data_IF_035115615004
#
_entry.id   IF_035115615004
#
_cell.length_a   1.000
_cell.length_b   1.000
_cell.length_c   1.000
_cell.angle_alpha   90.00
_cell.angle_beta   90.00
_cell.angle_gamma   90.00
#
_symmetry.space_group_name_H-M   'P 1'
#
loop_
_entity.id
_entity.type
_entity.pdbx_description
1 polymer ?
#
# COMPACT_ATOMS: atom_id res chain seq x y z
N UNK A 1 -8.70 19.88 34.54
CA UNK A 1 -8.19 18.21 33.87
C UNK A 1 -9.24 17.04 33.45
N UNK A 2 -9.54 17.58 32.68
CA UNK A 2 -10.74 16.87 32.05
C UNK A 2 -10.24 15.10 30.71
N UNK A 3 -10.23 14.29 32.16
CA UNK A 3 -10.28 13.17 31.29
C UNK A 3 -11.41 12.64 30.32
N UNK A 4 -11.09 12.80 29.01
CA UNK A 4 -12.19 11.96 28.15
C UNK A 4 -11.74 10.19 28.15
N UNK A 5 -13.09 10.17 28.65
CA UNK A 5 -13.15 8.33 28.70
C UNK A 5 -13.03 8.35 27.17
N UNK A 6 -12.66 7.07 27.01
CA UNK A 6 -12.09 6.36 25.72
C UNK A 6 -13.49 6.07 25.28
N UNK A 7 -14.16 6.63 24.21
CA UNK A 7 -15.18 6.20 23.82
C UNK A 7 -14.85 5.32 23.03
N UNK A 8 -14.97 3.78 23.83
CA UNK A 8 -14.78 2.80 22.75
C UNK A 8 -15.87 2.69 21.68
N UNK A 9 -15.93 2.58 20.75
CA UNK A 9 -16.76 1.97 19.69
C UNK A 9 -17.66 0.80 20.07
N UNK A 10 -19.07 1.05 19.97
CA UNK A 10 -19.69 -0.45 20.13
C UNK A 10 -19.16 -1.63 19.57
N UNK A 11 -18.83 -3.07 19.72
CA UNK A 11 -18.32 -3.75 19.14
C UNK A 11 -18.71 -4.11 18.16
N UNK A 12 -18.87 -3.81 16.76
CA UNK A 12 -19.41 -4.66 15.64
C UNK A 12 -18.98 -6.11 16.07
N UNK A 13 -20.07 -7.00 15.19
CA UNK A 13 -19.85 -8.27 15.62
C UNK A 13 -18.88 -8.68 14.50
N UNK A 14 -17.65 -9.31 15.13
CA UNK A 14 -16.77 -9.58 14.14
C UNK A 14 -16.75 -10.10 12.27
N UNK A 15 -17.70 -10.66 11.97
CA UNK A 15 -18.46 -11.31 11.18
C UNK A 15 -18.82 -9.81 9.96
N UNK A 16 -19.09 -9.21 10.71
CA UNK A 16 -20.02 -7.42 9.90
C UNK A 16 -18.41 -6.72 9.36
N UNK A 17 -17.38 -7.33 10.15
CA UNK A 17 -16.44 -6.08 10.00
C UNK A 17 -16.07 -7.20 8.65
N UNK A 18 -15.83 -8.50 8.51
CA UNK A 18 -15.67 -9.25 7.11
C UNK A 18 -16.63 -8.84 6.20
N UNK A 19 -17.83 -8.71 6.48
CA UNK A 19 -18.59 -8.54 4.99
C UNK A 19 -18.04 -7.07 4.89
N UNK A 20 -17.98 -5.94 5.51
CA UNK A 20 -17.81 -4.42 4.95
C UNK A 20 -16.97 -4.47 4.04
N UNK A 21 -15.51 -4.89 4.69
CA UNK A 21 -14.62 -5.32 4.41
C UNK A 21 -14.47 -6.10 2.42
N UNK A 22 -15.21 -7.47 2.56
CA UNK A 22 -15.56 -8.01 1.76
C UNK A 22 -16.30 -7.15 0.44
N UNK A 23 -17.29 -6.38 0.57
CA UNK A 23 -18.20 -5.38 -0.21
C UNK A 23 -17.56 -4.44 -0.89
N UNK A 24 -16.56 -3.65 0.20
CA UNK A 24 -15.44 -2.59 -0.03
C UNK A 24 -14.80 -3.19 -1.44
N UNK A 25 -13.91 -4.09 -1.23
CA UNK A 25 -12.66 -4.53 -2.13
C UNK A 25 -13.79 -5.01 -3.33
N UNK A 26 -14.72 -5.79 -3.13
CA UNK A 26 -15.75 -6.17 -4.05
C UNK A 26 -15.98 -5.04 -5.56
N UNK A 27 -16.28 -4.40 -4.48
CA UNK A 27 -17.32 -3.05 -5.68
C UNK A 27 -16.17 -1.98 -5.74
N UNK A 28 -15.01 -2.40 -5.61
CA UNK A 28 -13.65 -1.71 -5.71
C UNK A 28 -13.40 -2.00 -7.34
N UNK A 29 -13.32 -3.63 -7.13
CA UNK A 29 -12.95 -4.34 -8.48
C UNK A 29 -13.80 -3.98 -9.49
N UNK A 30 -15.22 -4.14 -9.15
CA UNK A 30 -16.67 -4.24 -10.14
C UNK A 30 -16.62 -2.46 -10.69
N UNK A 31 -15.78 -1.84 -10.12
CA UNK A 31 -15.71 -0.60 -10.36
C UNK A 31 -14.65 -0.61 -11.52
N UNK A 32 -13.50 -1.09 -11.22
CA UNK A 32 -12.35 -1.13 -12.52
C UNK A 32 -12.96 -2.11 -13.56
N UNK A 33 -13.80 -3.37 -13.18
CA UNK A 33 -13.95 -3.84 -14.79
C UNK A 33 -15.22 -3.15 -15.49
N UNK A 34 -15.97 -2.47 -15.14
CA UNK A 34 -16.88 -1.67 -15.66
C UNK A 34 -17.09 -0.25 -16.44
N UNK A 35 -15.33 -0.18 -15.99
CA UNK A 35 -14.71 1.87 -16.39
C UNK A 35 -14.10 1.34 -17.65
N UNK A 36 -13.17 -0.37 -17.56
CA UNK A 36 -11.63 -0.61 -18.07
C UNK A 36 -10.80 0.33 -17.39
N UNK A 37 -10.45 1.00 -16.59
CA UNK A 37 -10.20 2.09 -16.23
C UNK A 37 -8.31 1.74 -16.56
N UNK A 38 -7.47 2.70 -16.87
CA UNK A 38 -6.23 3.06 -16.70
C UNK A 38 -5.48 2.91 -15.42
N UNK A 39 -4.66 1.63 -14.95
CA UNK A 39 -4.38 1.00 -13.43
C UNK A 39 -3.98 2.26 -13.39
N UNK A 40 -3.40 3.52 -13.05
CA UNK A 40 -3.33 4.71 -12.54
C UNK A 40 -4.62 5.21 -11.96
N UNK A 41 -5.87 5.39 -12.85
CA UNK A 41 -6.95 5.97 -12.61
C UNK A 41 -7.73 5.12 -11.59
N UNK A 42 -7.55 3.67 -12.07
CA UNK A 42 -8.50 2.50 -11.43
C UNK A 42 -7.58 2.95 -9.31
N UNK A 43 -6.27 3.21 -9.30
CA UNK A 43 -5.78 3.07 -8.37
C UNK A 43 -5.94 4.97 -7.19
N UNK A 44 -6.29 5.31 -8.36
CA UNK A 44 -6.69 6.83 -7.65
C UNK A 44 -7.88 6.80 -7.27
N UNK A 45 -8.89 6.19 -7.95
CA UNK A 45 -10.37 6.21 -7.00
C UNK A 45 -10.20 5.45 -6.01
N UNK A 46 -8.96 4.26 -5.55
CA UNK A 46 -9.75 4.28 -4.13
C UNK A 46 -9.39 5.40 -3.15
N UNK A 47 -8.84 6.29 -3.22
CA UNK A 47 -8.63 7.44 -2.53
C UNK A 47 -10.37 7.77 -1.87
N UNK A 48 -10.76 8.42 -2.91
CA UNK A 48 -12.33 8.50 -2.43
C UNK A 48 -13.07 7.58 -1.32
N UNK A 49 -13.17 6.23 -1.87
CA UNK A 49 -13.70 4.97 -1.31
C UNK A 49 -12.46 4.83 0.04
N UNK A 50 -11.42 5.10 0.13
CA UNK A 50 -10.79 4.95 1.91
C UNK A 50 -11.53 5.76 2.49
N UNK A 51 -11.49 7.48 2.10
CA UNK A 51 -11.57 8.11 3.10
C UNK A 51 -13.53 8.11 3.41
N UNK A 52 -14.30 7.56 2.95
CA UNK A 52 -15.73 7.38 2.66
C UNK A 52 -15.54 6.18 3.65
N UNK A 53 -14.58 5.12 3.35
CA UNK A 53 -15.10 3.82 4.53
C UNK A 53 -14.40 4.51 5.78
N UNK A 54 -13.14 4.96 6.06
CA UNK A 54 -13.22 5.55 7.05
C UNK A 54 -13.66 6.26 8.00
N UNK A 55 -14.61 7.55 7.32
CA UNK A 55 -15.10 8.48 7.86
C UNK A 55 -16.16 7.89 8.26
N UNK A 56 -17.11 7.17 7.75
CA UNK A 56 -18.49 6.94 7.64
C UNK A 56 -18.71 5.67 7.93
N UNK A 57 -17.81 4.59 7.51
CA UNK A 57 -18.03 3.38 8.17
C UNK A 57 -16.72 3.01 10.02
N UNK A 58 -15.93 3.45 9.52
CA UNK A 58 -15.39 2.98 10.69
C UNK A 58 -15.44 4.23 11.58
N UNK A 59 -15.71 5.39 11.28
CA UNK A 59 -15.67 6.80 12.27
C UNK A 59 -15.00 6.72 12.43
N UNK A 60 -13.59 6.98 12.23
CA UNK A 60 -12.24 7.53 12.90
C UNK A 60 -11.57 8.58 12.10
N UNK A 61 -10.94 9.43 12.89
CA UNK A 61 -10.07 10.04 11.99
C UNK A 61 -9.09 9.62 10.78
N UNK A 62 -8.85 10.19 9.57
CA UNK A 62 -7.82 10.19 8.36
C UNK A 62 -6.55 9.19 9.45
N UNK A 63 -5.93 10.50 9.95
CA UNK A 63 -4.31 10.10 10.33
C UNK A 63 -4.06 8.92 10.95
N UNK A 64 -5.11 8.21 11.56
CA UNK A 64 -5.48 6.55 12.27
C UNK A 64 -5.11 5.74 10.74
N UNK A 65 -4.81 6.19 9.80
CA UNK A 65 -4.54 5.15 8.53
C UNK A 65 -3.31 5.16 8.74
N UNK A 66 -2.30 6.52 9.18
CA UNK A 66 -0.72 6.38 8.77
C UNK A 66 -0.18 5.65 10.27
N UNK A 67 -0.89 6.00 10.96
CA UNK A 67 -0.31 5.35 12.23
C UNK A 67 -1.46 5.37 13.93
N UNK A 68 -1.63 4.16 13.85
CA UNK A 68 -3.05 3.51 14.73
C UNK A 68 -3.33 4.23 16.14
N UNK A 69 -2.06 4.72 16.89
CA UNK A 69 -2.25 5.15 17.85
C UNK A 69 -1.80 6.73 18.06
N UNK A 70 -1.78 7.19 17.08
CA UNK A 70 -1.50 8.61 16.92
C UNK A 70 -2.84 9.19 17.43
N UNK A 71 -2.37 10.65 18.10
CA UNK A 71 -3.30 11.55 18.86
C UNK A 71 -3.60 12.70 17.78
N UNK A 72 -3.18 13.15 17.13
CA UNK A 72 -3.22 13.78 16.21
C UNK A 72 -2.13 14.24 15.37
N UNK A 73 -2.38 14.49 13.85
CA UNK A 73 -1.79 14.73 12.71
C UNK A 73 -0.84 15.76 12.97
N UNK A 74 -0.02 15.91 13.37
CA UNK A 74 0.75 16.81 13.14
C UNK A 74 2.69 16.67 13.03
N UNK A 75 3.07 17.66 12.25
CA UNK A 75 4.16 17.57 11.60
C UNK A 75 5.35 18.34 12.72
N UNK A 76 6.39 17.77 13.14
CA UNK A 76 7.54 18.38 13.57
C UNK A 76 8.04 19.34 12.89
N UNK A 77 9.06 20.39 13.34
CA UNK A 77 10.05 21.46 12.16
C UNK A 77 11.09 20.22 11.25
N UNK A 78 11.32 18.79 12.35
CA UNK A 78 12.46 18.40 11.45
C UNK A 78 11.91 17.23 10.73
N UNK A 79 10.33 16.93 10.79
CA UNK A 79 9.43 16.12 9.63
C UNK A 79 9.19 16.78 8.52
N UNK A 80 9.29 17.94 8.53
CA UNK A 80 9.71 18.87 6.75
C UNK A 80 10.69 18.57 6.31
N UNK A 81 11.62 18.49 6.57
CA UNK A 81 13.15 17.75 5.86
C UNK A 81 12.58 16.39 5.55
N UNK A 82 11.76 15.50 5.53
CA UNK A 82 11.70 14.36 5.03
C UNK A 82 10.40 14.72 4.07
N UNK A 83 9.79 15.42 4.42
CA UNK A 83 8.41 16.16 3.22
C UNK A 83 9.39 16.63 2.07
N UNK A 84 10.04 17.09 2.10
CA UNK A 84 11.25 17.57 0.91
C UNK A 84 11.40 16.43 0.59
N UNK A 85 12.67 15.46 1.24
CA UNK A 85 13.39 14.23 0.87
C UNK A 85 11.91 13.57 -0.12
N UNK A 86 11.16 13.25 0.46
CA UNK A 86 9.73 12.75 -0.44
C UNK A 86 9.19 13.06 -1.37
N UNK A 87 9.51 14.26 -1.52
CA UNK A 87 8.99 15.79 -2.51
C UNK A 87 9.52 15.19 -3.98
N UNK A 88 10.93 14.81 -3.41
CA UNK A 88 11.86 15.32 -5.02
C UNK A 88 11.73 14.57 -5.99
N UNK A 89 11.49 12.82 -5.96
CA UNK A 89 11.36 12.58 -7.22
C UNK A 89 9.65 12.64 -7.81
N UNK A 90 8.76 12.23 -7.16
CA UNK A 90 7.56 12.64 -7.77
C UNK A 90 7.67 14.01 -8.56
N UNK A 91 8.04 15.19 -7.51
CA UNK A 91 7.87 16.68 -8.07
C UNK A 91 8.92 16.59 -9.63
N UNK A 92 10.42 16.00 -9.41
CA UNK A 92 10.87 16.20 -10.34
C UNK A 92 10.40 15.27 -12.03
N UNK A 93 9.95 13.83 -11.54
CA UNK A 93 8.48 13.61 -12.39
C UNK A 93 7.80 14.43 -13.08
N UNK A 94 6.93 14.76 -12.49
CA UNK A 94 5.90 16.19 -13.08
C UNK A 94 6.65 17.16 -13.41
N UNK A 95 7.88 17.66 -13.39
CA UNK A 95 8.46 18.77 -14.00
C UNK A 95 9.08 18.21 -15.06
N UNK A 96 9.53 16.81 -15.46
CA UNK A 96 10.60 15.64 -17.14
C UNK A 96 9.44 15.80 -17.94
N UNK A 97 7.58 15.51 -17.24
CA UNK A 97 6.44 15.18 -18.07
C UNK A 97 6.40 16.65 -18.83
N UNK A 98 6.50 17.71 -17.70
CA UNK A 98 5.54 18.81 -18.53
C UNK A 98 7.32 19.57 -20.09
N UNK A 99 8.48 19.40 -19.35
CA UNK A 99 9.37 20.21 -20.22
C UNK A 99 9.48 18.79 -21.37
N UNK A 100 9.34 17.53 -21.20
CA UNK A 100 8.58 16.36 -22.86
C UNK A 100 7.71 16.43 -23.07
N UNK A 101 6.91 17.38 -23.19
CA UNK A 101 5.63 17.41 -23.41
C UNK A 101 4.61 15.96 -23.44
N UNK A 102 5.32 15.45 -22.59
CA UNK A 102 4.92 14.04 -22.29
C UNK A 102 3.04 14.04 -21.01
N UNK A 103 2.62 15.12 -20.88
CA UNK A 103 2.02 15.27 -19.72
C UNK A 103 0.27 14.77 -20.00
N UNK A 104 -0.15 13.66 -19.35
CA UNK A 104 -1.29 13.36 -19.34
C UNK A 104 -2.11 13.61 -18.02
N UNK A 105 -3.14 13.81 -17.92
CA UNK A 105 -4.23 14.06 -16.62
C UNK A 105 -4.22 13.56 -15.50
N UNK A 106 -4.23 12.04 -16.20
CA UNK A 106 -4.02 10.89 -14.79
C UNK A 106 -2.85 10.99 -14.42
N UNK A 107 -1.32 11.30 -15.12
CA UNK A 107 0.25 10.68 -14.36
C UNK A 107 0.12 12.17 -13.68
N UNK A 108 -0.32 13.44 -13.81
CA UNK A 108 -0.32 15.15 -13.05
C UNK A 108 -1.24 14.48 -12.05
N UNK A 109 -1.97 13.90 -11.62
CA UNK A 109 -3.26 13.48 -10.58
C UNK A 109 -2.58 12.67 -9.65
N UNK A 110 -1.53 11.40 -10.80
CA UNK A 110 -1.08 10.80 -9.79
C UNK A 110 0.02 11.16 -9.41
N UNK A 111 1.33 12.06 -9.86
CA UNK A 111 2.15 12.56 -8.90
C UNK A 111 1.73 13.83 -8.50
N UNK A 112 0.49 14.52 -8.01
CA UNK A 112 0.12 14.78 -7.21
C UNK A 112 -0.02 14.44 -5.98
N UNK A 113 -0.62 12.72 -5.77
CA UNK A 113 -1.27 12.56 -4.61
C UNK A 113 0.21 12.23 -4.14
N UNK A 114 1.34 11.27 -4.95
CA UNK A 114 2.54 11.35 -4.72
C UNK A 114 3.24 12.72 -3.65
N UNK A 115 3.33 13.47 -4.07
CA UNK A 115 3.58 14.96 -3.42
C UNK A 115 2.31 15.29 -2.15
N UNK A 116 1.39 14.80 -1.81
CA UNK A 116 0.50 14.99 -0.84
C UNK A 116 0.83 13.72 0.02
N UNK A 117 1.26 12.64 -0.23
CA UNK A 117 1.58 11.30 0.37
C UNK A 117 2.65 11.58 1.20
N UNK A 118 3.61 12.72 0.42
CA UNK A 118 4.74 12.59 1.14
C UNK A 118 4.46 13.53 2.72
N UNK A 119 3.33 13.50 2.52
CA UNK A 119 3.67 14.41 4.23
C UNK A 119 2.80 13.29 5.14
N UNK A 120 2.06 12.54 4.51
CA UNK A 120 1.91 11.30 5.21
C UNK A 120 3.09 10.19 5.63
N UNK A 121 3.86 10.47 4.33
CA UNK A 121 4.91 8.79 4.40
C UNK A 121 5.81 9.87 5.89
N UNK A 122 6.00 10.91 5.66
CA UNK A 122 7.14 12.00 6.81
C UNK A 122 6.52 11.90 7.73
N UNK A 123 5.29 12.32 8.28
CA UNK A 123 3.77 11.38 9.53
C UNK A 123 4.87 10.58 10.20
N UNK A 124 4.50 9.52 9.28
CA UNK A 124 4.67 7.77 9.58
C UNK A 124 6.19 7.85 10.25
N UNK A 125 7.29 7.89 9.24
CA UNK A 125 8.71 8.20 9.70
C UNK A 125 9.20 8.97 10.47
N UNK A 126 8.20 10.06 10.74
CA UNK A 126 8.42 10.86 11.22
C UNK A 126 8.54 10.94 12.78
N UNK A 127 7.74 9.29 13.19
CA UNK A 127 7.08 8.91 14.33
C UNK A 127 7.47 7.23 14.12
N UNK A 128 8.46 7.26 13.67
CA UNK A 128 9.33 5.60 13.84
C UNK A 128 9.97 5.48 15.55
N UNK A 129 9.54 4.91 16.36
CA UNK A 129 9.96 4.33 17.20
C UNK A 129 11.05 3.03 16.82
N UNK A 130 12.07 2.87 17.98
CA UNK A 130 12.93 1.60 18.13
C UNK A 130 12.23 0.61 17.51
N UNK A 131 11.21 0.05 18.30
CA UNK A 131 10.57 -0.78 17.97
C UNK A 131 9.68 -1.39 16.73
N UNK A 132 9.43 -0.08 16.00
CA UNK A 132 9.19 -0.17 14.66
C UNK A 132 9.81 -0.01 13.89
N UNK A 133 11.33 0.04 13.71
CA UNK A 133 12.16 -0.06 13.22
C UNK A 133 12.70 -1.25 13.24
N UNK A 134 13.02 -2.06 14.29
CA UNK A 134 13.24 -3.27 14.49
C UNK A 134 12.11 -4.32 13.84
N UNK A 135 10.51 -3.75 13.73
CA UNK A 135 9.71 -4.74 12.82
C UNK A 135 9.90 -4.16 12.03
N UNK A 136 10.60 -2.83 11.12
CA UNK A 136 10.44 -2.81 9.48
C UNK A 136 11.74 -3.73 8.90
N UNK A 137 12.55 -3.86 10.00
CA UNK A 137 13.68 -4.90 9.30
C UNK A 137 13.22 -6.69 9.42
N UNK A 138 12.83 -6.59 10.59
CA UNK A 138 12.02 -7.87 10.35
C UNK A 138 10.79 -8.16 8.83
N UNK A 139 10.34 -7.22 8.26
CA UNK A 139 9.13 -7.25 7.62
C UNK A 139 10.05 -7.00 6.31
N UNK A 140 10.96 -6.47 6.44
CA UNK A 140 12.11 -6.50 4.82
C UNK A 140 12.95 -7.70 4.38
N UNK A 141 13.05 -8.43 5.89
CA UNK A 141 13.84 -9.60 6.21
C UNK A 141 12.96 -10.95 5.43
N UNK A 142 11.11 -10.90 5.97
CA UNK A 142 10.45 -12.22 5.59
C UNK A 142 9.97 -11.49 4.52
N UNK A 143 8.59 -10.69 4.43
CA UNK A 143 7.43 -10.30 3.25
C UNK A 143 8.11 -9.18 2.09
N UNK A 144 9.63 -8.66 2.10
CA UNK A 144 10.80 -8.47 1.64
C UNK A 144 11.06 -9.36 1.06
N UNK A 145 12.04 -10.25 1.08
CA UNK A 145 12.72 -11.79 1.02
C UNK A 145 11.69 -12.11 -0.13
N UNK A 146 10.72 -12.36 0.27
CA UNK A 146 9.89 -13.20 -0.09
C UNK A 146 9.02 -12.58 -1.63
N UNK A 147 8.57 -11.84 -1.17
CA UNK A 147 8.34 -10.24 -2.45
C UNK A 147 9.67 -10.32 -3.50
N UNK A 148 10.41 -10.19 -3.25
CA UNK A 148 11.37 -9.98 -4.05
C UNK A 148 12.01 -11.47 -4.82
N UNK A 149 12.08 -11.82 -3.85
CA UNK A 149 11.93 -13.63 -4.65
C UNK A 149 10.94 -14.27 -5.98
N UNK A 150 10.16 -13.94 -5.59
CA UNK A 150 8.85 -13.98 -6.63
C UNK A 150 8.84 -13.26 -7.58
N UNK A 151 8.98 -12.32 -7.77
CA UNK A 151 9.44 -11.02 -8.50
C UNK A 151 10.82 -11.48 -9.32
N UNK A 152 11.57 -12.05 -8.70
CA UNK A 152 12.86 -12.51 -9.61
C UNK A 152 12.50 -13.66 -10.33
N UNK A 153 12.04 -14.47 -9.57
CA UNK A 153 11.43 -16.02 -10.34
C UNK A 153 10.41 -15.32 -11.34
N UNK A 154 9.55 -14.55 -11.09
CA UNK A 154 8.41 -13.88 -12.40
C UNK A 154 9.39 -13.41 -13.88
N UNK A 155 10.50 -13.15 -13.57
CA UNK A 155 11.62 -11.87 -14.53
C UNK A 155 12.06 -13.03 -15.05
N UNK A 156 13.19 -14.29 -14.20
CA UNK A 156 13.72 -15.02 -14.96
C UNK A 156 12.80 -16.06 -15.76
N UNK A 157 11.67 -16.63 -15.36
CA UNK A 157 10.51 -17.38 -16.48
C UNK A 157 10.08 -16.07 -17.83
N UNK A 158 10.36 -14.92 -17.16
CA UNK A 158 9.94 -13.96 -18.79
C UNK A 158 11.06 -14.35 -19.68
N UNK A 159 12.24 -14.21 -19.08
CA UNK A 159 13.74 -13.85 -19.26
C UNK A 159 13.76 -15.31 -20.72
N UNK A 160 13.50 -16.37 -19.42
CA UNK A 160 13.98 -17.54 -20.59
C UNK A 160 12.64 -17.89 -21.55
N UNK A 161 11.77 -17.67 -21.29
CA UNK A 161 10.74 -17.78 -22.35
C UNK A 161 11.22 -16.81 -23.36
N UNK A 162 12.27 -16.06 -23.38
CA UNK A 162 12.41 -15.20 -24.63
C UNK A 162 14.26 -15.67 -25.11
N UNK A 163 14.75 -16.55 -24.48
CA UNK A 163 15.99 -16.64 -24.51
C UNK A 163 17.28 -15.56 -24.01
N UNK A 164 16.59 -14.85 -23.73
CA UNK A 164 17.25 -13.61 -22.58
C UNK A 164 17.69 -14.31 -21.19
N UNK A 165 18.24 -12.84 -20.57
CA UNK A 165 18.86 -13.23 -19.01
C UNK A 165 18.11 -11.58 -18.52
N UNK A 166 17.92 -11.82 -17.04
CA UNK A 166 17.74 -11.31 -16.30
C UNK A 166 18.13 -10.00 -15.86
N UNK A 167 18.07 -9.03 -16.39
CA UNK A 167 18.90 -7.54 -16.15
C UNK A 167 18.10 -6.70 -14.65
N UNK A 168 19.00 -5.96 -14.10
CA UNK A 168 18.88 -5.33 -13.04
C UNK A 168 18.96 -3.89 -13.00
N UNK A 169 18.28 -2.48 -13.19
CA UNK A 169 18.73 -1.53 -13.58
C UNK A 169 18.41 -0.56 -12.57
N UNK A 170 19.25 -0.29 -11.51
CA UNK A 170 19.66 0.05 -9.95
C UNK A 170 18.74 1.92 -10.23
N UNK A 171 19.49 2.48 -11.34
CA UNK A 171 18.29 3.54 -11.18
C UNK A 171 16.97 3.47 -11.04
N UNK A 172 16.08 2.95 -11.95
CA UNK A 172 15.17 2.20 -12.15
C UNK A 172 14.23 1.89 -10.77
N UNK A 173 14.84 1.34 -10.09
CA UNK A 173 15.09 0.73 -8.17
C UNK A 173 14.97 2.18 -7.60
N UNK A 174 15.53 2.70 -7.71
CA UNK A 174 15.65 4.20 -6.71
C UNK A 174 14.45 4.74 -6.96
N UNK A 175 14.73 5.55 -8.51
CA UNK A 175 13.54 6.65 -8.41
C UNK A 175 12.16 5.25 -8.12
N UNK A 176 12.03 4.28 -8.62
CA UNK A 176 10.86 3.71 -7.64
C UNK A 176 10.37 3.41 -6.48
N UNK A 177 11.38 3.00 -5.78
CA UNK A 177 11.49 3.59 -4.22
C UNK A 177 10.57 4.54 -4.01
N UNK A 178 11.57 5.62 -4.66
CA UNK A 178 11.11 6.79 -4.11
C UNK A 178 9.80 7.67 -4.38
N UNK A 179 9.37 7.09 -5.43
CA UNK A 179 7.87 7.03 -5.79
C UNK A 179 6.59 5.94 -5.04
N UNK A 180 7.08 5.01 -4.67
CA UNK A 180 6.65 4.14 -4.35
C UNK A 180 5.97 4.02 -2.51
N UNK A 181 6.76 4.47 -2.29
CA UNK A 181 6.77 5.20 -0.44
C UNK A 181 5.83 5.65 -0.43
N UNK A 182 5.48 6.98 -0.89
CA UNK A 182 4.63 8.19 -0.86
C UNK A 182 3.33 7.43 -1.32
N UNK A 183 3.44 6.62 -2.31
CA UNK A 183 2.27 6.03 -3.11
C UNK A 183 1.27 4.89 -1.85
N UNK A 184 2.13 4.73 -1.48
CA UNK A 184 2.00 3.16 -0.55
C UNK A 184 0.65 3.97 1.03
N UNK A 185 1.18 5.41 0.82
CA UNK A 185 0.63 5.87 2.50
C UNK A 185 -1.13 6.40 1.49
N UNK A 186 -1.11 6.29 0.36
CA UNK A 186 -2.16 7.46 0.03
C UNK A 186 -3.05 6.19 -0.63
N UNK A 187 -2.24 5.03 -1.53
CA UNK A 187 -3.28 4.17 -2.48
C UNK A 187 -3.44 2.82 -2.03
N UNK A 188 -2.26 2.27 -1.73
CA UNK A 188 -2.37 0.63 -1.17
C UNK A 188 -2.14 0.12 0.13
N UNK A 189 -0.85 0.43 0.84
CA UNK A 189 -0.78 0.17 2.24
C UNK A 189 -1.81 0.88 3.04
N UNK A 190 -1.69 1.96 2.80
CA UNK A 190 -2.93 2.82 3.79
C UNK A 190 -4.61 2.13 3.70
N UNK A 191 -4.67 1.28 2.19
CA UNK A 191 -6.17 0.57 2.29
C UNK A 191 -6.30 -0.43 3.08
N UNK A 192 -4.65 -1.73 2.43
CA UNK A 192 -5.27 -2.64 2.89
C UNK A 192 -4.62 -2.89 4.30
N UNK A 193 -3.85 -1.96 5.05
CA UNK A 193 -3.03 -1.90 6.42
C UNK A 193 -3.70 -1.19 7.08
N UNK A 194 -3.46 0.14 6.83
CA UNK A 194 -4.33 1.17 7.47
C UNK A 194 -5.43 1.38 7.73
N UNK A 195 -6.46 1.12 7.05
CA UNK A 195 -7.80 0.78 7.13
C UNK A 195 -8.13 -0.35 7.27
N UNK A 196 -8.41 -1.94 6.17
CA UNK A 196 -9.12 -3.20 6.25
C UNK A 196 -8.75 -3.64 7.20
N UNK A 197 -7.17 -3.95 7.25
CA UNK A 197 -6.79 -4.85 8.25
C UNK A 197 -6.96 -4.15 9.43
N UNK A 198 -7.05 -3.37 10.30
CA UNK A 198 -7.71 -2.09 11.11
C UNK A 198 -9.16 -2.48 11.95
N UNK A 199 -9.48 -2.43 10.93
CA UNK A 199 -11.04 -2.82 10.75
C UNK A 199 -11.42 -3.92 11.23
N UNK A 200 -10.68 -4.91 10.51
CA UNK A 200 -11.29 -6.16 10.78
C UNK A 200 -10.86 -7.03 12.40
N UNK A 201 -9.50 -6.16 12.99
CA UNK A 201 -9.17 -6.49 14.09
C UNK A 201 -9.19 -5.32 15.17
N UNK A 202 -10.02 -4.56 14.87
CA UNK A 202 -10.37 -3.31 15.48
C UNK A 202 -9.29 -2.48 16.22
N UNK A 203 -7.82 -2.79 15.56
CA UNK A 203 -6.79 -2.31 15.84
C UNK A 203 -5.81 -3.18 17.17
N UNK A 204 -6.77 -4.63 17.55
CA UNK A 204 -6.13 -5.38 18.44
C UNK A 204 -5.09 -6.66 17.27
N UNK A 205 -4.49 -7.18 18.35
CA UNK A 205 -3.27 -8.00 18.06
C UNK A 205 -4.44 -9.50 17.47
N UNK A 206 -4.36 -9.19 15.70
CA UNK A 206 -5.05 -10.27 14.66
C UNK A 206 -4.68 -11.19 14.45
N UNK A 207 -5.43 -12.47 14.33
CA UNK A 207 -5.34 -13.85 13.89
C UNK A 207 -4.61 -13.89 12.70
N UNK A 208 -3.78 -14.76 12.35
CA UNK A 208 -3.07 -15.75 11.10
C UNK A 208 -4.47 -15.33 9.85
N UNK A 209 -5.57 -16.03 9.68
CA UNK A 209 -6.63 -16.14 8.98
C UNK A 209 -6.39 -14.35 8.79
N UNK A 210 -7.05 -13.75 9.88
CA UNK A 210 -7.51 -11.99 9.14
C UNK A 210 -6.31 -11.58 8.17
N UNK A 211 -4.96 -11.75 8.43
CA UNK A 211 -3.74 -11.43 7.71
C UNK A 211 -3.89 -12.59 6.58
N UNK A 212 -3.80 -13.36 6.38
CA UNK A 212 -4.51 -14.26 5.07
C UNK A 212 -5.81 -13.54 4.54
N UNK A 213 -6.67 -13.70 5.06
CA UNK A 213 -7.66 -12.93 4.35
C UNK A 213 -7.65 -11.74 3.84
N UNK A 214 -7.30 -10.52 4.31
CA UNK A 214 -6.79 -9.26 3.56
C UNK A 214 -5.61 -9.23 2.76
N UNK A 215 -4.99 -10.33 3.04
CA UNK A 215 -3.61 -10.34 2.02
C UNK A 215 -4.08 -10.96 0.60
N UNK A 216 -4.95 -12.16 0.25
CA UNK A 216 -6.19 -12.67 -0.80
C UNK A 216 -7.08 -11.53 -0.91
N UNK A 217 -7.40 -10.42 -0.36
CA UNK A 217 -8.47 -9.85 -0.88
C UNK A 217 -7.42 -8.29 -1.82
N UNK A 218 -6.22 -8.04 -0.72
CA UNK A 218 -5.11 -7.39 -1.79
C UNK A 218 -4.65 -8.09 -3.22
N UNK A 219 -4.72 -9.30 -3.15
CA UNK A 219 -3.82 -10.07 -4.75
C UNK A 219 -5.16 -9.69 -5.43
N UNK A 220 -6.51 -10.15 -5.01
CA UNK A 220 -7.97 -10.43 -5.89
C UNK A 220 -8.16 -8.96 -6.49
N UNK A 221 -7.73 -7.79 -5.40
CA UNK A 221 -7.85 -6.74 -5.68
C UNK A 221 -6.82 -5.68 -7.12
N UNK A 222 -5.71 -6.32 -7.50
CA UNK A 222 -5.35 -6.40 -8.68
C UNK A 222 -6.08 -7.35 -10.45
N UNK A 223 -6.97 -7.93 -9.93
CA UNK A 223 -7.72 -8.58 -11.05
C UNK A 223 -8.35 -7.75 -12.07
N UNK A 224 -8.69 -6.41 -12.12
CA UNK A 224 -9.08 -5.55 -13.16
C UNK A 224 -7.57 -5.48 -13.91
N UNK A 225 -6.47 -5.76 -13.16
CA UNK A 225 -5.43 -4.59 -13.92
C UNK A 225 -4.44 -5.94 -14.25
N UNK A 226 -4.81 -7.29 -14.20
CA UNK A 226 -4.21 -8.33 -14.87
C UNK A 226 -4.30 -8.27 -16.40
N UNK A 227 -3.04 -8.88 -17.06
CA UNK A 227 -3.58 -8.63 -18.47
C UNK A 227 -4.22 -9.80 -18.83
N UNK A 228 -5.08 -9.69 -20.07
CA UNK A 228 -6.08 -10.83 -20.09
C UNK A 228 -5.39 -12.03 -20.46
N UNK A 229 -3.95 -12.62 -20.18
CA UNK A 229 -3.70 -13.31 -21.36
C UNK A 229 -3.65 -15.00 -20.25
N UNK A 230 -4.00 -14.84 -19.26
CA UNK A 230 -4.66 -15.96 -18.30
C UNK A 230 -5.94 -16.27 -17.95
N UNK A 231 -6.35 -17.36 -17.72
CA UNK A 231 -7.25 -18.08 -17.50
C UNK A 231 -7.85 -16.92 -16.13
N UNK A 232 -9.07 -16.70 -15.65
CA UNK A 232 -9.70 -15.69 -14.78
C UNK A 232 -9.28 -16.78 -13.41
N UNK A 233 -9.71 -18.33 -13.61
CA UNK A 233 -9.27 -19.06 -12.04
C UNK A 233 -7.91 -19.52 -11.78
N UNK A 234 -7.06 -18.81 -12.84
CA UNK A 234 -5.60 -19.06 -12.59
C UNK A 234 -5.28 -17.95 -12.16
N UNK A 235 -5.96 -16.64 -12.48
CA UNK A 235 -5.40 -15.22 -12.02
C UNK A 235 -5.49 -15.29 -10.49
N UNK A 236 -7.35 -15.47 -10.33
CA UNK A 236 -7.71 -15.46 -9.15
C UNK A 236 -6.36 -16.71 -7.99
N UNK A 237 -6.01 -17.72 -8.68
CA UNK A 237 -5.35 -18.75 -7.38
C UNK A 237 -3.38 -18.22 -7.13
N UNK A 238 -2.79 -17.45 -8.87
CA UNK A 238 -1.77 -17.18 -8.76
C UNK A 238 -1.80 -15.04 -7.48
N UNK A 239 -2.81 -15.01 -8.23
CA UNK A 239 -2.56 -13.59 -7.27
C UNK A 239 -2.89 -13.83 -5.69
N UNK A 240 -4.10 -14.66 -5.24
CA UNK A 240 -4.24 -15.31 -3.96
C UNK A 240 -2.85 -15.45 -3.49
N UNK A 241 -2.23 -16.30 -3.94
CA UNK A 241 -0.86 -17.30 -3.53
C UNK A 241 0.00 -15.92 -3.25
N UNK A 242 0.67 -15.20 -4.25
CA UNK A 242 1.73 -14.15 -4.25
C UNK A 242 1.25 -12.93 -3.23
N UNK A 243 0.38 -12.83 -3.20
CA UNK A 243 0.01 -11.77 -2.48
C UNK A 243 -0.23 -12.34 -0.90
N UNK A 244 -0.67 -13.55 -0.99
CA UNK A 244 -1.38 -13.71 0.33
C UNK A 244 0.35 -14.38 1.08
N UNK A 245 1.37 -14.99 0.28
CA UNK A 245 2.63 -15.44 1.11
C UNK A 245 3.50 -13.90 1.43
N UNK A 246 3.53 -12.64 0.57
CA UNK A 246 3.57 -11.62 1.12
C UNK A 246 2.99 -10.93 2.17
N UNK A 247 1.92 -10.48 1.67
CA UNK A 247 0.55 -9.46 2.44
C UNK A 247 0.84 -10.17 4.10
N UNK A 248 0.67 -11.05 4.50
CA UNK A 248 0.70 -11.73 5.91
C UNK A 248 1.94 -11.06 6.52
N UNK A 249 2.87 -11.08 6.17
CA UNK A 249 4.07 -10.44 6.75
C UNK A 249 3.88 -8.81 7.19
N UNK A 250 3.41 -8.73 5.80
CA UNK A 250 3.20 -7.06 5.82
C UNK A 250 1.97 -6.53 7.18
N UNK A 251 0.91 -7.61 6.91
CA UNK A 251 -0.60 -7.41 7.83
C UNK A 251 0.09 -7.42 9.52
N UNK A 252 1.43 -8.20 9.60
CA UNK A 252 1.65 -8.59 11.05
C UNK A 252 2.83 -7.64 11.55
N UNK A 253 3.64 -7.40 10.70
CA UNK A 253 4.41 -6.27 11.17
C UNK A 253 3.12 -4.89 11.03
N UNK A 254 2.72 -4.37 10.46
CA UNK A 254 1.74 -3.58 10.71
C UNK A 254 0.88 -3.57 12.01
N UNK A 255 0.66 -4.63 12.47
CA UNK A 255 -0.17 -4.80 13.49
C UNK A 255 0.60 -4.44 15.18
N UNK A 256 1.80 -5.57 14.72
CA UNK A 256 2.89 -4.76 16.22
C UNK A 256 3.82 -3.48 15.87
N UNK A 257 3.89 -2.96 14.50
CA UNK A 257 4.49 -1.39 14.85
C UNK A 257 3.44 -0.31 15.08
N UNK A 258 2.13 -0.42 14.54
CA UNK A 258 1.21 0.65 14.49
C UNK A 258 1.56 1.68 13.59
N UNK A 259 2.38 1.39 12.56
CA UNK A 259 2.89 2.49 12.05
C UNK A 259 3.08 2.35 10.27
N UNK A 260 2.51 2.85 9.46
CA UNK A 260 2.72 2.56 7.96
C UNK A 260 3.57 2.62 7.50
N UNK A 261 4.95 2.88 7.89
CA UNK A 261 6.35 3.13 7.03
C UNK A 261 6.96 1.62 7.29
N UNK A 262 6.45 1.11 8.05
CA UNK A 262 6.97 -0.39 8.03
C UNK A 262 6.39 -1.32 7.02
N UNK A 263 5.32 -1.54 6.86
CA UNK A 263 5.03 -2.57 5.85
C UNK A 263 5.30 -1.33 4.64
N UNK A 264 4.81 -0.24 4.31
CA UNK A 264 4.71 0.66 2.96
C UNK A 264 6.60 0.85 2.62
N UNK A 265 7.44 0.68 3.55
CA UNK A 265 8.97 0.53 2.74
C UNK A 265 9.15 -1.12 2.30
N UNK A 266 8.40 -2.07 2.87
CA UNK A 266 8.47 -3.46 2.63
C UNK A 266 8.40 -3.43 1.00
N UNK A 267 6.73 -3.09 0.83
CA UNK A 267 6.20 -3.27 -0.28
C UNK A 267 6.87 -2.22 -1.32
N UNK A 268 6.85 -0.49 -1.22
CA UNK A 268 7.89 0.05 -2.10
C UNK A 268 9.53 -0.58 -2.20
N UNK A 269 9.64 -1.52 -1.66
CA UNK A 269 10.85 -1.90 -1.69
C UNK A 269 10.77 -3.18 -2.99
N UNK A 270 9.80 -3.81 -2.66
CA UNK A 270 9.25 -5.14 -3.29
C UNK A 270 8.96 -4.85 -5.18
N UNK A 271 8.12 -3.35 -4.91
CA UNK A 271 7.79 -2.80 -6.40
C UNK A 271 9.11 -2.74 -6.69
N UNK A 272 9.94 -1.89 -6.39
CA UNK A 272 10.55 -1.16 -6.97
C UNK A 272 12.42 -1.87 -7.13
N UNK A 273 12.47 -3.09 -6.81
CA UNK A 273 13.05 -4.11 -7.40
C UNK A 273 12.31 -5.08 -8.52
N UNK A 274 11.28 -5.30 -8.20
CA UNK A 274 10.37 -5.98 -9.72
C UNK A 274 10.28 -5.12 -10.79
N UNK A 275 10.29 -3.20 -10.82
CA UNK A 275 10.40 -2.52 -11.93
C UNK A 275 12.03 -2.63 -12.31
N UNK A 276 13.03 -2.73 -11.49
CA UNK A 276 14.51 -3.02 -11.98
C UNK A 276 14.45 -3.88 -12.64
N UNK A 277 14.04 -5.30 -12.59
CA UNK A 277 14.15 -6.29 -13.31
C UNK A 277 12.91 -6.66 -14.43
N UNK A 278 12.22 -5.77 -14.57
CA UNK A 278 11.23 -5.96 -15.94
C UNK A 278 11.88 -5.06 -17.31
#
# INVERSE_FOLDING_TARGET
MDQQLPVTPPATPAIRRYIEVTLFVALYISIGYAIKMDPDVYLILGIPLTVCFQLLIRRQPLHRLWLRDGQRFRLARWHYALVALFIIEPARQLVMMCLHKAVTPTLVIYYSIAIAGAFAAAYGFGNLKRYSLRQMFFCLLTGGLAGVSLSFLGALAQALSKGGQVHFNAPVALKSFAIYIPVCFMMEEVVFRGMLDTHITGGRKGTLFAALYVSVLWGLWHLPLSPGTMPLWLAILVLSLVHGIVGIALSIYWRRSGNLAVPATTHAFIDAVRNAMM
#
